data_IF_381931649044
#
_entry.id   IF_381931649044
#
_cell.length_a   1.000
_cell.length_b   1.000
_cell.length_c   1.000
_cell.angle_alpha   90.00
_cell.angle_beta   90.00
_cell.angle_gamma   90.00
#
_symmetry.space_group_name_H-M   'P 1'
#
loop_
_entity.id
_entity.type
_entity.pdbx_description
1 polymer ?
#
# COMPACT_ATOMS: atom_id res chain seq x y z
N UNK A 1 31.63 -1.54 6.68
CA UNK A 1 29.89 -0.85 6.86
C UNK A 1 30.17 0.02 8.26
N UNK A 2 29.64 1.84 7.83
CA UNK A 2 29.76 2.52 9.19
C UNK A 2 28.48 2.14 9.44
N UNK A 3 28.28 1.34 10.58
CA UNK A 3 26.79 1.01 11.13
C UNK A 3 26.51 2.68 11.43
N UNK A 4 25.25 3.41 10.58
CA UNK A 4 24.89 4.37 10.76
C UNK A 4 23.53 4.02 11.91
N UNK A 5 24.06 4.25 13.26
CA UNK A 5 23.23 3.65 14.03
C UNK A 5 22.23 4.84 13.92
N UNK A 6 20.99 4.50 13.27
CA UNK A 6 19.68 5.24 13.60
C UNK A 6 18.87 5.28 14.73
N UNK A 7 18.51 6.33 15.13
CA UNK A 7 18.07 6.24 16.10
C UNK A 7 16.92 5.63 16.09
N UNK A 8 16.31 4.98 17.62
CA UNK A 8 15.35 4.13 17.89
C UNK A 8 14.52 5.12 19.01
N UNK A 9 12.90 5.89 18.81
CA UNK A 9 12.76 6.89 19.68
C UNK A 9 11.51 6.13 20.70
N UNK A 10 11.25 6.51 21.66
CA UNK A 10 10.44 6.17 22.51
C UNK A 10 9.11 7.79 21.52
N UNK A 11 8.05 7.30 22.19
CA UNK A 11 6.67 8.63 22.01
C UNK A 11 6.97 9.84 22.65
N UNK A 12 7.89 9.71 23.95
CA UNK A 12 8.65 11.16 24.45
C UNK A 12 9.74 11.33 23.63
N UNK A 13 11.10 10.38 23.26
CA UNK A 13 12.02 11.45 22.40
C UNK A 13 11.39 11.61 20.37
N UNK A 14 10.05 11.36 20.66
CA UNK A 14 9.69 11.33 19.53
C UNK A 14 9.03 12.95 19.46
N UNK A 15 8.23 13.27 20.29
CA UNK A 15 8.23 14.31 20.52
C UNK A 15 9.14 15.78 20.96
N UNK A 16 10.07 15.19 22.06
CA UNK A 16 11.22 16.03 21.51
C UNK A 16 11.82 16.10 20.52
N UNK A 17 11.90 15.43 19.59
CA UNK A 17 12.56 15.73 18.12
C UNK A 17 11.82 16.42 17.46
N UNK A 18 10.54 16.12 17.40
CA UNK A 18 9.51 16.93 16.54
C UNK A 18 8.59 18.78 16.95
N UNK A 19 9.71 18.57 18.23
CA UNK A 19 9.48 19.74 18.77
C UNK A 19 10.30 20.85 18.83
N UNK A 20 11.16 20.43 18.61
CA UNK A 20 12.99 20.84 18.06
C UNK A 20 13.12 22.01 17.40
N UNK A 21 13.92 23.22 17.63
CA UNK A 21 13.53 24.22 16.28
C UNK A 21 14.29 23.88 15.16
N UNK A 22 15.19 22.85 15.42
CA UNK A 22 16.15 22.47 14.15
C UNK A 22 15.43 20.80 13.42
N UNK A 23 14.03 20.45 13.95
CA UNK A 23 13.38 19.37 13.89
C UNK A 23 13.60 19.31 11.88
N UNK A 24 13.12 20.38 11.47
CA UNK A 24 13.28 20.36 9.58
C UNK A 24 14.68 19.60 9.29
N UNK A 25 15.62 20.04 9.56
CA UNK A 25 17.42 20.06 9.29
C UNK A 25 17.47 18.82 9.81
N UNK A 26 17.14 18.20 10.74
CA UNK A 26 17.80 16.88 11.51
C UNK A 26 16.56 15.91 10.69
N UNK A 27 15.72 16.29 10.23
CA UNK A 27 15.00 15.12 9.69
C UNK A 27 15.37 15.25 8.04
N UNK A 28 15.90 16.54 7.56
CA UNK A 28 16.35 16.29 6.36
C UNK A 28 17.83 15.73 6.16
N UNK A 29 18.94 15.57 7.06
CA UNK A 29 19.79 14.89 7.90
C UNK A 29 19.86 13.63 7.87
N UNK A 30 18.79 12.97 8.33
CA UNK A 30 18.77 11.98 8.32
C UNK A 30 18.05 10.88 7.56
N UNK A 31 17.07 11.41 6.37
CA UNK A 31 16.43 11.02 5.25
C UNK A 31 17.80 11.08 4.45
N UNK A 32 18.60 12.10 4.06
CA UNK A 32 20.10 12.19 3.37
C UNK A 32 21.06 11.20 3.77
N UNK A 33 21.12 10.27 4.89
CA UNK A 33 22.09 9.11 5.65
C UNK A 33 21.29 8.10 5.21
N UNK A 34 19.76 7.71 5.25
CA UNK A 34 18.62 6.82 4.96
C UNK A 34 19.18 6.69 2.98
N UNK A 35 19.01 7.98 2.32
CA UNK A 35 19.39 8.11 0.92
C UNK A 35 20.77 7.26 0.08
N UNK A 36 22.01 7.39 1.66
CA UNK A 36 23.17 7.31 1.05
C UNK A 36 23.30 5.61 1.56
N UNK A 37 22.37 4.96 2.00
CA UNK A 37 22.60 3.55 2.08
C UNK A 37 22.91 2.76 0.85
N UNK A 38 23.80 2.07 0.87
CA UNK A 38 23.91 1.43 -0.63
C UNK A 38 22.91 0.08 -0.44
N UNK A 39 21.76 -0.28 -0.92
CA UNK A 39 20.92 -1.63 -1.20
C UNK A 39 21.49 -2.49 -2.36
N UNK A 40 21.63 -3.57 -1.57
CA UNK A 40 22.05 -4.62 -2.46
C UNK A 40 20.86 -4.81 -3.47
N UNK A 41 20.28 -5.61 -4.86
CA UNK A 41 19.73 -6.09 -5.26
C UNK A 41 19.94 -5.54 -7.25
N UNK A 42 19.02 -6.12 -7.85
CA UNK A 42 19.05 -6.52 -9.39
C UNK A 42 17.79 -5.98 -9.70
N UNK A 43 17.96 -4.85 -10.86
CA UNK A 43 16.53 -4.39 -11.41
C UNK A 43 16.47 -5.04 -12.32
N UNK A 44 16.64 -6.01 -13.51
CA UNK A 44 17.42 -6.42 -14.18
C UNK A 44 16.14 -6.99 -15.26
N UNK A 45 14.83 -7.43 -14.82
CA UNK A 45 13.19 -7.34 -15.30
C UNK A 45 12.87 -6.02 -15.61
N UNK A 46 13.03 -5.08 -14.41
CA UNK A 46 12.26 -4.00 -14.87
C UNK A 46 13.13 -2.95 -15.98
N UNK A 47 14.47 -3.07 -16.20
CA UNK A 47 15.29 -2.40 -17.54
C UNK A 47 15.06 -3.20 -18.50
N UNK A 48 14.49 -4.49 -18.64
CA UNK A 48 14.29 -4.89 -20.09
C UNK A 48 13.52 -4.15 -21.23
N UNK A 49 13.86 -4.40 -22.79
CA UNK A 49 13.17 -3.50 -23.45
C UNK A 49 12.13 -3.81 -23.48
N UNK A 50 11.36 -4.93 -23.70
CA UNK A 50 9.99 -5.54 -23.61
C UNK A 50 9.00 -4.99 -22.53
N UNK A 51 9.72 -4.64 -21.39
CA UNK A 51 9.31 -4.02 -19.99
C UNK A 51 8.73 -2.85 -19.53
N UNK A 52 10.18 -1.89 -21.02
CA UNK A 52 9.81 -0.47 -20.47
C UNK A 52 8.43 -0.18 -21.08
N UNK A 53 7.68 -0.55 -21.77
CA UNK A 53 6.25 0.31 -21.99
C UNK A 53 5.55 0.07 -20.67
N UNK A 54 5.92 -1.21 -19.90
CA UNK A 54 4.28 -1.52 -18.80
C UNK A 54 5.27 -0.15 -17.27
N UNK A 55 6.49 0.48 -17.61
CA UNK A 55 6.99 1.12 -16.74
C UNK A 55 6.56 2.56 -16.62
N UNK A 56 5.54 3.52 -16.56
CA UNK A 56 5.42 4.78 -16.41
C UNK A 56 6.82 5.44 -17.06
N UNK A 57 7.03 6.26 -18.02
CA UNK A 57 8.05 7.12 -18.89
C UNK A 57 8.89 7.71 -18.19
N UNK A 58 7.96 9.16 -17.41
CA UNK A 58 8.28 9.51 -16.57
C UNK A 58 9.17 9.46 -15.48
N UNK A 59 9.10 8.19 -15.25
CA UNK A 59 9.96 7.73 -14.06
C UNK A 59 10.69 6.89 -14.60
N UNK A 60 11.76 6.51 -15.75
CA UNK A 60 12.37 5.33 -16.07
C UNK A 60 13.83 5.06 -15.14
N UNK A 61 13.58 6.40 -14.52
CA UNK A 61 15.11 6.06 -13.52
C UNK A 61 14.69 5.41 -12.19
N UNK A 62 13.26 4.97 -11.90
CA UNK A 62 12.78 3.86 -10.90
C UNK A 62 12.89 3.24 -11.39
N UNK A 63 13.23 1.62 -10.64
CA UNK A 63 13.17 0.50 -10.92
C UNK A 63 12.19 -0.39 -10.15
N UNK A 64 11.66 -1.41 -10.52
CA UNK A 64 11.67 -2.20 -9.54
C UNK A 64 12.56 -3.31 -9.26
N UNK A 65 12.70 -3.50 -7.86
CA UNK A 65 13.66 -4.98 -7.58
C UNK A 65 13.46 -6.14 -8.17
N UNK A 66 14.26 -6.89 -9.21
CA UNK A 66 14.20 -7.89 -9.00
C UNK A 66 13.49 -9.51 -8.44
N UNK A 67 14.35 -9.36 -6.70
CA UNK A 67 13.91 -10.52 -5.80
C UNK A 67 12.78 -10.01 -5.20
N UNK A 68 12.29 -8.88 -4.99
CA UNK A 68 11.15 -8.49 -4.51
C UNK A 68 9.72 -8.40 -5.49
N UNK A 69 10.22 -8.38 -6.26
CA UNK A 69 8.88 -8.35 -7.78
C UNK A 69 8.13 -8.96 -7.65
N UNK A 70 6.70 -8.83 -7.72
CA UNK A 70 5.52 -9.33 -8.01
C UNK A 70 5.37 -10.22 -9.34
N UNK A 71 5.53 -11.52 -9.42
CA UNK A 71 5.06 -12.51 -10.56
C UNK A 71 4.12 -12.87 -11.04
N UNK A 72 3.31 -12.37 -12.25
CA UNK A 72 1.82 -12.66 -12.65
C UNK A 72 2.38 -13.33 -13.62
N UNK A 73 1.46 -14.70 -13.77
CA UNK A 73 1.10 -15.27 -15.14
C UNK A 73 1.31 -14.89 -16.36
N UNK A 74 1.02 -15.26 -17.39
CA UNK A 74 1.18 -14.70 -18.50
C UNK A 74 0.00 -15.21 -19.18
N UNK A 75 -0.56 -16.64 -18.96
CA UNK A 75 -2.08 -16.94 -18.39
C UNK A 75 -2.62 -17.79 -17.97
N UNK A 76 -3.73 -17.73 -17.94
CA UNK A 76 -4.30 -18.13 -16.19
C UNK A 76 -4.14 -19.47 -16.16
N UNK A 77 -3.57 -19.66 -15.32
CA UNK A 77 -3.08 -21.14 -14.77
C UNK A 77 -4.52 -22.01 -14.32
N UNK A 78 -4.62 -22.92 -15.21
CA UNK A 78 -5.57 -23.90 -14.56
C UNK A 78 -5.06 -24.86 -13.70
N UNK A 79 -5.66 -24.10 -12.10
CA UNK A 79 -5.19 -24.91 -10.97
C UNK A 79 -6.52 -25.91 -11.17
N UNK A 80 -6.22 -27.26 -11.56
CA UNK A 80 -7.58 -27.68 -12.13
C UNK A 80 -7.66 -28.67 -10.62
N UNK A 81 -8.77 -28.39 -9.69
CA UNK A 81 -9.27 -29.64 -8.40
C UNK A 81 -8.80 -30.92 -9.19
N UNK A 82 -8.58 -31.90 -8.29
CA UNK A 82 -7.86 -32.98 -9.02
C UNK A 82 -8.70 -34.15 -9.42
N UNK A 83 -10.23 -33.50 -9.23
CA UNK A 83 -11.61 -34.35 -9.05
C UNK A 83 -12.53 -34.47 -10.38
N UNK A 84 -11.68 -33.25 -11.45
CA UNK A 84 -12.59 -32.85 -13.22
C UNK A 84 -11.26 -33.21 -14.11
N UNK A 85 -10.77 -33.78 -13.93
CA UNK A 85 -9.33 -34.21 -15.01
C UNK A 85 -10.12 -34.64 -16.07
N UNK A 86 -10.14 -33.78 -17.24
CA UNK A 86 -10.54 -34.24 -18.76
C UNK A 86 -9.30 -33.80 -19.69
N UNK A 87 -8.96 -35.00 -20.24
CA UNK A 87 -7.24 -35.23 -20.55
C UNK A 87 -7.50 -34.24 -22.62
N UNK A 88 -8.75 -33.94 -22.93
CA UNK A 88 -8.94 -34.06 -24.10
C UNK A 88 -8.63 -32.00 -24.27
N UNK A 89 -9.07 -31.33 -23.43
CA UNK A 89 -8.77 -30.06 -23.10
C UNK A 89 -6.97 -29.93 -22.90
N UNK A 90 -5.93 -30.71 -23.59
CA UNK A 90 -4.78 -30.38 -23.15
C UNK A 90 -4.20 -30.11 -24.64
N UNK A 91 -4.23 -28.36 -24.35
CA UNK A 91 -3.29 -27.47 -25.54
C UNK A 91 -1.88 -27.86 -24.98
N UNK A 92 -1.03 -28.86 -25.45
CA UNK A 92 0.35 -28.76 -25.38
C UNK A 92 1.05 -27.90 -25.86
N UNK A 93 0.99 -26.58 -25.33
CA UNK A 93 2.46 -25.85 -25.71
C UNK A 93 3.40 -25.59 -24.61
N UNK A 94 4.97 -25.33 -25.24
CA UNK A 94 6.25 -25.37 -24.65
C UNK A 94 6.10 -24.45 -23.15
N UNK A 95 7.00 -25.24 -22.23
CA UNK A 95 6.42 -24.93 -20.73
C UNK A 95 7.42 -23.38 -20.39
N UNK A 96 8.25 -22.96 -20.97
CA UNK A 96 8.89 -22.42 -20.46
C UNK A 96 9.68 -20.34 -20.42
N UNK A 97 8.29 -19.88 -20.94
CA UNK A 97 8.47 -18.20 -20.88
C UNK A 97 6.99 -17.97 -20.82
N UNK A 98 6.33 -17.97 -19.82
CA UNK A 98 4.86 -17.79 -19.46
C UNK A 98 4.68 -17.20 -17.83
N UNK A 99 5.70 -16.22 -17.87
CA UNK A 99 5.57 -14.74 -16.58
C UNK A 99 5.77 -13.88 -17.52
N UNK A 100 4.65 -13.02 -16.95
CA UNK A 100 4.32 -11.87 -17.53
C UNK A 100 4.99 -10.77 -15.81
N UNK A 101 5.81 -9.71 -16.74
CA UNK A 101 5.93 -8.41 -15.93
C UNK A 101 5.48 -7.58 -15.40
N UNK A 102 4.70 -7.12 -13.91
CA UNK A 102 4.20 -5.73 -13.80
C UNK A 102 5.07 -5.39 -12.68
N UNK A 103 4.74 -3.84 -12.83
CA UNK A 103 5.35 -3.31 -11.77
C UNK A 103 5.29 -3.16 -10.38
N UNK A 104 5.39 -3.83 -9.71
CA UNK A 104 4.99 -4.10 -8.13
C UNK A 104 5.61 -4.53 -7.66
N UNK A 105 5.75 -4.71 -6.26
CA UNK A 105 6.54 -5.51 -5.23
C UNK A 105 6.29 -5.56 -4.11
N UNK A 106 6.65 -6.63 -3.35
CA UNK A 106 5.93 -7.00 -2.26
C UNK A 106 6.66 -6.20 -1.33
N UNK A 107 5.97 -5.57 -0.02
CA UNK A 107 6.40 -4.71 1.15
C UNK A 107 5.73 -5.74 2.52
N UNK A 108 7.14 -5.99 3.37
CA UNK A 108 6.55 -6.41 4.67
C UNK A 108 5.98 -5.02 5.43
N UNK A 109 5.20 -5.94 6.56
CA UNK A 109 4.47 -5.59 7.71
C UNK A 109 5.58 -5.08 8.63
N UNK A 110 5.60 -4.98 9.67
CA UNK A 110 6.59 -4.55 11.16
C UNK A 110 6.59 -6.29 11.45
N UNK A 111 5.46 -6.68 11.74
CA UNK A 111 5.64 -8.14 11.95
C UNK A 111 5.01 -9.54 10.53
N UNK A 112 4.34 -9.07 9.73
CA UNK A 112 4.16 -9.69 8.81
C UNK A 112 4.30 -9.42 7.56
N UNK A 113 4.78 -10.70 6.75
CA UNK A 113 5.78 -10.67 5.61
C UNK A 113 4.76 -10.31 4.65
N UNK A 114 5.27 -9.56 3.47
CA UNK A 114 3.96 -9.37 2.45
C UNK A 114 2.77 -9.15 2.66
N UNK A 115 3.07 -8.04 3.70
CA UNK A 115 1.66 -7.51 4.61
C UNK A 115 0.83 -6.70 3.19
N UNK A 116 1.80 -5.66 2.16
CA UNK A 116 1.70 -5.34 1.30
C UNK A 116 2.25 -5.57 -0.36
N UNK A 117 1.54 -5.17 -1.44
CA UNK A 117 2.03 -4.83 -2.41
C UNK A 117 1.89 -3.53 -2.94
N UNK A 118 3.16 -3.15 -3.00
CA UNK A 118 3.52 -1.39 -3.38
C UNK A 118 3.67 -1.51 -5.21
N UNK A 119 2.58 -0.70 -6.32
CA UNK A 119 2.02 -1.23 -7.31
C UNK A 119 2.34 0.04 -7.66
N UNK A 120 2.78 0.27 -8.92
CA UNK A 120 2.57 1.53 -9.91
C UNK A 120 0.43 1.12 -10.23
N UNK A 121 0.30 2.73 -10.33
CA UNK A 121 -0.83 3.12 -10.94
C UNK A 121 -1.59 2.60 -12.28
N UNK A 122 -2.26 1.39 -12.67
CA UNK A 122 -2.39 0.82 -14.04
C UNK A 122 -2.59 1.94 -15.04
N UNK A 123 -1.64 1.72 -16.19
CA UNK A 123 -1.36 2.40 -17.32
C UNK A 123 -3.08 1.88 -17.90
N UNK A 124 -3.37 2.43 -19.21
CA UNK A 124 -4.09 2.16 -20.35
C UNK A 124 -4.28 0.44 -20.38
N UNK A 125 -2.69 0.59 -20.77
CA UNK A 125 -2.50 -1.09 -21.22
C UNK A 125 -2.03 -1.98 -20.39
N UNK A 126 -2.22 -2.03 -19.33
CA UNK A 126 -1.98 -2.32 -17.71
C UNK A 126 -2.96 -2.89 -16.81
N UNK A 127 -4.14 -2.19 -17.15
CA UNK A 127 -5.06 -2.61 -16.41
C UNK A 127 -5.77 -4.52 -16.13
N UNK A 128 -5.44 -5.23 -17.03
CA UNK A 128 -5.73 -6.87 -17.39
C UNK A 128 -4.70 -6.90 -15.84
N UNK A 129 -3.32 -6.80 -16.18
CA UNK A 129 -2.50 -7.29 -15.30
C UNK A 129 -2.31 -6.79 -13.67
N UNK A 130 -3.26 -5.71 -14.06
CA UNK A 130 -3.32 -4.98 -12.16
C UNK A 130 -4.60 -5.86 -12.04
N UNK A 131 -5.59 -6.32 -12.96
CA UNK A 131 -6.65 -7.17 -11.95
C UNK A 131 -6.03 -8.94 -11.54
N UNK A 132 -5.32 -9.64 -12.73
CA UNK A 132 -4.93 -10.17 -12.78
C UNK A 132 -3.69 -10.33 -11.13
N UNK A 133 -3.04 -9.51 -11.09
CA UNK A 133 -2.15 -9.13 -9.75
C UNK A 133 -3.46 -8.97 -8.21
N UNK A 134 -4.21 -8.75 -8.92
CA UNK A 134 -5.36 -8.62 -7.32
C UNK A 134 -6.03 -10.45 -7.20
N UNK A 135 -6.26 -10.78 -8.44
CA UNK A 135 -7.01 -11.73 -8.68
C UNK A 135 -5.76 -12.75 -8.26
N UNK A 136 -4.63 -13.39 -8.72
CA UNK A 136 -3.68 -14.45 -7.92
C UNK A 136 -2.97 -14.19 -6.57
N UNK A 137 -2.90 -13.02 -6.52
CA UNK A 137 -2.34 -12.97 -5.02
C UNK A 137 -3.53 -12.47 -3.51
N UNK A 138 -4.70 -13.25 -4.35
CA UNK A 138 -6.14 -12.93 -3.75
C UNK A 138 -6.37 -11.80 -2.47
N UNK A 139 -5.79 -10.77 -3.05
CA UNK A 139 -5.97 -8.79 -2.70
C UNK A 139 -7.34 -8.70 -2.75
N UNK A 140 -7.82 -8.06 -1.69
CA UNK A 140 -9.05 -7.68 -1.45
C UNK A 140 -9.34 -6.04 -1.11
N UNK A 141 -8.27 -5.93 -0.66
CA UNK A 141 -8.10 -4.04 -0.04
C UNK A 141 -7.20 -3.56 -1.07
N UNK A 142 -7.31 -2.33 -1.83
CA UNK A 142 -7.01 -1.37 -2.37
C UNK A 142 -6.68 -0.16 -1.65
N UNK A 143 -5.58 0.39 -1.40
CA UNK A 143 -5.42 1.90 -1.05
C UNK A 143 -4.79 2.89 -2.70
N UNK A 144 -5.40 3.38 -3.17
CA UNK A 144 -5.20 4.36 -3.95
C UNK A 144 -4.80 5.56 -3.91
N UNK A 145 -3.16 6.09 -3.46
CA UNK A 145 -2.78 7.47 -3.45
C UNK A 145 -2.40 8.11 -4.30
N UNK A 146 -3.20 8.20 -5.22
CA UNK A 146 -3.43 9.65 -6.94
C UNK A 146 -3.91 10.52 -6.66
N UNK A 147 -3.11 11.33 -6.90
CA UNK A 147 -3.55 12.53 -7.48
C UNK A 147 -4.34 12.47 -8.88
N UNK A 148 -5.66 13.02 -9.49
CA UNK A 148 -6.25 12.97 -10.24
C UNK A 148 -5.47 13.64 -11.51
N UNK A 149 -4.92 14.71 -11.12
CA UNK A 149 -4.39 15.99 -11.87
C UNK A 149 -2.74 15.74 -11.88
N UNK A 150 -2.40 14.28 -11.46
CA UNK A 150 -1.00 14.57 -11.49
C UNK A 150 -0.70 13.20 -13.05
N UNK A 151 -1.77 12.64 -12.60
CA UNK A 151 -1.65 10.85 -13.22
C UNK A 151 -3.20 11.31 -15.19
N UNK A 152 -2.74 10.21 -15.75
CA UNK A 152 -3.42 10.52 -17.14
C UNK A 152 -4.51 10.04 -16.97
N UNK A 153 -5.88 10.71 -17.26
CA UNK A 153 -7.38 10.22 -16.79
C UNK A 153 -7.79 9.00 -16.78
N UNK A 154 -7.17 8.05 -17.87
CA UNK A 154 -7.17 6.20 -18.07
C UNK A 154 -7.04 5.78 -17.16
N UNK A 155 -6.08 6.35 -15.77
CA UNK A 155 -5.29 5.70 -15.01
C UNK A 155 -6.69 5.96 -13.86
N UNK A 156 -6.94 6.22 -13.72
CA UNK A 156 -8.17 6.65 -12.63
C UNK A 156 -9.69 6.11 -12.92
N UNK A 157 -10.07 5.93 -14.16
CA UNK A 157 -11.19 5.87 -14.52
C UNK A 157 -12.38 4.89 -14.34
N UNK A 158 -11.53 3.76 -13.67
CA UNK A 158 -12.73 2.81 -13.26
C UNK A 158 -13.21 3.54 -11.96
N UNK A 159 -12.93 4.13 -10.86
CA UNK A 159 -12.44 4.95 -9.28
C UNK A 159 -13.71 5.91 -10.08
N UNK A 160 -13.49 6.58 -10.81
CA UNK A 160 -14.57 7.51 -11.37
C UNK A 160 -15.52 7.23 -11.86
N UNK A 161 -15.73 5.71 -12.07
CA UNK A 161 -17.17 5.51 -13.03
C UNK A 161 -18.17 5.26 -11.86
N UNK A 162 -19.53 5.52 -12.34
CA UNK A 162 -20.70 5.41 -11.29
C UNK A 162 -21.24 4.36 -10.99
N UNK A 163 -21.80 4.71 -9.82
CA UNK A 163 -22.14 2.95 -9.33
C UNK A 163 -23.51 1.80 -10.43
N UNK A 164 -22.77 0.86 -10.39
CA UNK A 164 -24.02 -0.34 -11.06
C UNK A 164 -22.87 -0.62 -12.57
N UNK A 165 -22.27 0.77 -12.90
CA UNK A 165 -21.29 0.07 -14.30
C UNK A 165 -20.42 -0.60 -14.09
N UNK A 166 -20.11 -1.25 -15.49
CA UNK A 166 -19.67 -2.75 -15.34
C UNK A 166 -18.34 -2.13 -16.42
N UNK A 167 -17.13 -2.51 -16.71
CA UNK A 167 -16.08 -2.46 -17.31
C UNK A 167 -15.42 -3.56 -17.58
N UNK A 168 -14.86 -3.47 -18.76
CA UNK A 168 -14.07 -5.24 -19.09
C UNK A 168 -12.85 -4.68 -19.16
N UNK A 169 -11.57 -5.26 -18.48
CA UNK A 169 -10.32 -5.17 -19.04
C UNK A 169 -9.42 -6.80 -19.10
N UNK A 170 -9.63 -6.70 -20.07
CA UNK A 170 -9.07 -8.23 -21.07
C UNK A 170 -10.01 -9.31 -20.43
N UNK A 171 -9.73 -10.54 -19.35
CA UNK A 171 -10.24 -11.58 -19.32
C UNK A 171 -11.42 -11.11 -18.02
N UNK A 172 -10.77 -9.90 -16.97
CA UNK A 172 -11.73 -9.36 -15.63
C UNK A 172 -12.52 -8.49 -16.03
N UNK A 173 -13.85 -8.42 -15.82
CA UNK A 173 -15.02 -7.69 -15.25
C UNK A 173 -15.08 -7.17 -14.38
N UNK A 174 -15.09 -5.85 -13.74
CA UNK A 174 -15.16 -4.52 -12.68
C UNK A 174 -16.55 -4.07 -12.57
N UNK A 175 -17.21 -4.75 -11.73
CA UNK A 175 -18.64 -4.10 -11.76
C UNK A 175 -18.39 -3.03 -10.12
N UNK A 176 -18.99 -1.97 -10.26
CA UNK A 176 -19.41 -1.13 -8.96
C UNK A 176 -20.57 -1.86 -8.35
N UNK A 177 -20.01 -1.93 -7.15
CA UNK A 177 -21.51 -2.33 -6.19
C UNK A 177 -21.88 -1.05 -5.38
N UNK A 178 -20.78 -0.50 -4.94
CA UNK A 178 -20.99 0.69 -4.01
C UNK A 178 -19.82 1.47 -3.87
N UNK A 179 -20.62 2.93 -3.84
CA UNK A 179 -19.46 3.78 -3.67
C UNK A 179 -19.93 4.73 -2.47
N UNK A 180 -18.84 4.82 -1.36
CA UNK A 180 -19.22 5.60 -0.22
C UNK A 180 -17.97 7.01 -0.51
N UNK A 181 -18.19 8.09 -0.05
CA UNK A 181 -17.46 9.41 -0.06
C UNK A 181 -17.73 9.32 1.38
N UNK A 182 -16.26 9.23 1.84
CA UNK A 182 -15.97 9.48 3.22
C UNK A 182 -15.45 11.59 3.22
N UNK A 183 -14.54 12.18 4.29
CA UNK A 183 -14.12 13.46 4.67
C UNK A 183 -13.08 13.39 3.67
N UNK A 184 -12.50 11.98 3.84
CA UNK A 184 -10.66 12.22 3.52
C UNK A 184 -10.56 11.34 2.01
N UNK A 185 -11.44 10.50 2.14
CA UNK A 185 -11.05 9.28 0.74
C UNK A 185 -12.36 8.79 0.44
N UNK A 186 -12.79 8.26 -0.45
CA UNK A 186 -13.68 7.85 -1.29
C UNK A 186 -13.90 5.88 -1.32
N UNK A 187 -14.72 5.60 -0.27
CA UNK A 187 -14.26 4.13 -0.51
C UNK A 187 -15.21 3.02 -1.14
N UNK A 188 -14.76 3.04 -2.52
CA UNK A 188 -15.51 1.81 -3.54
C UNK A 188 -15.34 0.58 -3.30
N UNK A 189 -16.90 -0.04 -3.25
CA UNK A 189 -17.02 -1.54 -3.60
C UNK A 189 -17.03 -2.42 -5.07
N UNK A 190 -16.16 -3.23 -4.92
CA UNK A 190 -16.21 -3.60 -6.59
C UNK A 190 -16.14 -5.14 -6.71
N UNK A 191 -17.35 -5.86 -7.34
CA UNK A 191 -16.94 -7.46 -7.96
C UNK A 191 -16.28 -6.84 -8.93
N UNK A 192 -15.05 -8.22 -8.93
CA UNK A 192 -14.29 -8.61 -10.08
C UNK A 192 -14.67 -10.34 -9.94
N UNK A 193 -15.23 -9.98 -11.75
CA UNK A 193 -15.49 -11.65 -12.56
C UNK A 193 -14.42 -11.99 -13.08
N UNK A 194 -13.96 -12.94 -13.06
CA UNK A 194 -13.29 -13.36 -14.34
C UNK A 194 -14.24 -14.52 -15.00
N UNK A 195 -13.81 -13.97 -16.30
CA UNK A 195 -14.52 -14.19 -17.75
C UNK A 195 -14.74 -15.52 -17.78
N UNK A 196 -12.72 -16.44 -17.70
CA UNK A 196 -12.57 -17.73 -18.09
C UNK A 196 -13.24 -18.94 -17.01
N UNK A 197 -13.01 -18.49 -15.56
CA UNK A 197 -13.86 -19.28 -14.66
C UNK A 197 -14.99 -19.15 -14.38
N UNK A 198 -15.36 -17.95 -14.83
CA UNK A 198 -16.80 -17.60 -13.93
C UNK A 198 -17.22 -17.21 -12.69
N UNK A 199 -15.73 -17.06 -11.78
CA UNK A 199 -15.99 -17.14 -10.75
C UNK A 199 -16.11 -15.63 -10.38
N UNK A 200 -16.18 -15.25 -9.42
CA UNK A 200 -16.06 -13.39 -8.63
C UNK A 200 -15.69 -13.65 -7.41
N UNK A 201 -15.22 -12.37 -7.28
CA UNK A 201 -14.58 -11.97 -6.03
C UNK A 201 -14.96 -10.19 -5.46
N UNK A 202 -15.49 -10.39 -4.40
CA UNK A 202 -15.47 -8.58 -4.06
C UNK A 202 -14.33 -8.32 -3.86
N UNK A 203 -14.04 -6.83 -3.73
CA UNK A 203 -12.44 -5.84 -3.56
C UNK A 203 -13.10 -4.84 -3.12
N UNK A 204 -12.63 -3.94 -2.22
CA UNK A 204 -13.10 -2.73 -1.87
C UNK A 204 -11.62 -2.02 -1.80
N UNK A 205 -12.08 -0.98 -3.05
CA UNK A 205 -10.59 0.32 -2.86
C UNK A 205 -10.94 1.83 -2.17
N UNK A 206 -10.14 2.11 -1.87
CA UNK A 206 -9.85 3.01 -0.94
C UNK A 206 -8.91 4.28 -1.38
N UNK A 207 -9.72 5.16 -1.80
CA UNK A 207 -8.85 6.37 -2.99
C UNK A 207 -9.16 7.44 -2.02
N UNK A 208 -8.05 7.97 -1.49
CA UNK A 208 -7.23 9.11 -1.05
C UNK A 208 -7.68 10.41 -1.96
N UNK A 209 -8.92 10.92 -1.75
CA UNK A 209 -9.02 12.31 -2.15
C UNK A 209 -8.69 13.78 -1.72
N UNK A 210 -8.10 13.80 -0.89
CA UNK A 210 -7.41 15.23 0.01
C UNK A 210 -5.72 15.17 -0.45
N UNK A 211 -5.91 15.19 -1.64
CA UNK A 211 -4.45 15.64 -1.89
C UNK A 211 -4.85 17.39 -2.17
N UNK A 212 -4.03 18.03 -1.39
CA UNK A 212 -4.13 19.58 -1.56
C UNK A 212 -3.37 19.73 -2.88
N UNK A 213 -3.20 21.13 -3.38
CA UNK A 213 -2.54 21.56 -4.41
C UNK A 213 -1.02 21.10 -4.20
N UNK A 214 -0.90 21.36 -3.24
CA UNK A 214 0.61 21.11 -2.50
C UNK A 214 1.16 20.03 -2.42
N UNK A 215 0.97 18.98 -3.17
CA UNK A 215 1.73 17.49 -3.45
C UNK A 215 2.01 16.70 -1.82
N UNK A 216 1.74 17.44 -0.76
CA UNK A 216 1.53 16.34 0.64
C UNK A 216 0.33 16.64 1.01
N UNK A 217 -0.27 15.42 1.82
CA UNK A 217 -1.21 15.56 2.50
C UNK A 217 -1.40 16.18 3.92
N UNK A 218 -2.32 17.65 3.94
CA UNK A 218 -2.73 18.27 4.74
C UNK A 218 -2.85 17.76 6.32
N UNK A 219 -3.89 16.83 5.42
CA UNK A 219 -4.64 16.08 6.82
C UNK A 219 -3.88 15.08 7.30
N UNK A 220 -2.88 15.28 8.54
CA UNK A 220 -2.54 14.02 8.80
C UNK A 220 -3.70 13.32 9.89
N UNK A 221 -4.99 13.95 10.02
CA UNK A 221 -6.13 13.01 10.63
C UNK A 221 -6.50 12.34 9.64
N UNK A 222 -7.09 13.04 8.26
CA UNK A 222 -7.57 12.32 7.30
C UNK A 222 -6.50 10.76 7.02
N UNK A 223 -4.94 11.05 6.92
CA UNK A 223 -4.56 9.69 6.90
C UNK A 223 -4.34 8.82 7.77
N UNK A 224 -4.96 9.16 8.78
CA UNK A 224 -4.51 8.48 10.40
C UNK A 224 -6.19 7.63 10.09
N UNK A 225 -7.04 8.10 9.36
CA UNK A 225 -8.45 8.00 9.47
C UNK A 225 -8.66 7.06 7.90
N UNK A 226 -7.76 6.95 6.56
CA UNK A 226 -8.40 6.09 5.56
C UNK A 226 -7.33 4.78 6.25
N UNK A 227 -6.06 4.91 7.05
CA UNK A 227 -5.49 3.97 7.43
C UNK A 227 -5.98 3.04 8.48
N UNK A 228 -7.03 3.80 9.51
CA UNK A 228 -7.42 3.13 10.56
C UNK A 228 -8.85 2.14 10.11
N UNK A 229 -9.24 2.90 8.48
CA UNK A 229 -10.18 2.38 7.71
C UNK A 229 -10.07 0.95 6.99
N UNK A 230 -8.82 1.05 6.80
CA UNK A 230 -8.63 -0.03 5.77
C UNK A 230 -7.86 -1.13 6.47
N UNK A 231 -7.06 -0.80 7.93
CA UNK A 231 -6.84 -2.00 8.54
C UNK A 231 -7.82 -2.63 9.10
N UNK A 232 -9.26 -2.20 9.68
CA UNK A 232 -10.65 -2.53 10.05
C UNK A 232 -10.62 -3.26 8.89
N UNK A 233 -10.74 -3.23 7.65
CA UNK A 233 -11.59 -3.71 6.28
C UNK A 233 -10.79 -4.95 6.13
N UNK A 234 -9.24 -5.09 6.34
CA UNK A 234 -8.34 -6.30 6.18
C UNK A 234 -8.91 -7.23 7.42
N UNK A 235 -8.38 -6.62 8.52
CA UNK A 235 -9.02 -7.07 9.99
C UNK A 235 -10.19 -8.05 10.18
N UNK A 236 -11.45 -6.95 9.28
CA UNK A 236 -12.40 -8.34 8.65
C UNK A 236 -12.39 -8.88 7.97
N UNK A 237 -11.54 -8.88 6.91
CA UNK A 237 -11.70 -9.94 6.29
C UNK A 237 -10.72 -11.07 6.63
N UNK A 238 -9.57 -10.47 7.57
CA UNK A 238 -8.75 -11.77 7.91
C UNK A 238 -9.96 -13.19 8.95
N UNK A 239 -10.84 -11.85 9.79
CA UNK A 239 -11.29 -12.92 10.89
C UNK A 239 -12.58 -13.84 9.93
N UNK A 240 -12.90 -13.13 8.86
CA UNK A 240 -14.33 -14.41 8.19
C UNK A 240 -13.37 -15.14 7.48
N UNK A 241 -11.99 -15.17 7.14
CA UNK A 241 -11.49 -16.36 6.37
C UNK A 241 -10.99 -17.35 7.77
N UNK A 242 -10.79 -17.48 8.61
CA UNK A 242 -10.81 -18.60 9.92
C UNK A 242 -11.76 -19.02 9.47
N UNK A 243 -13.16 -18.66 9.46
CA UNK A 243 -14.11 -19.96 9.02
C UNK A 243 -14.02 -20.40 7.76
N UNK A 244 -13.62 -20.12 6.53
CA UNK A 244 -14.19 -19.96 5.11
C UNK A 244 -12.75 -20.62 4.31
N UNK A 245 -11.68 -20.99 5.24
CA UNK A 245 -10.27 -21.48 5.03
C UNK A 245 -8.88 -20.85 3.82
N UNK A 246 -9.68 -19.67 3.51
CA UNK A 246 -9.23 -18.92 2.49
C UNK A 246 -8.71 -17.27 3.13
N UNK A 247 -7.10 -17.28 3.59
CA UNK A 247 -6.87 -16.04 4.20
C UNK A 247 -6.95 -14.95 3.34
N UNK A 248 -7.06 -13.44 3.30
CA UNK A 248 -7.60 -12.29 2.11
C UNK A 248 -5.46 -12.33 2.26
N UNK A 249 -5.20 -11.98 0.73
CA UNK A 249 -3.82 -11.75 0.54
C UNK A 249 -3.97 -10.09 0.62
N UNK A 250 -2.21 -9.81 0.47
CA UNK A 250 -1.64 -8.61 0.45
C UNK A 250 -2.52 -7.60 0.28
N UNK A 251 -2.81 -6.59 1.43
CA UNK A 251 -3.25 -5.09 0.84
C UNK A 251 -2.27 -4.21 -0.37
N UNK A 252 -2.63 -4.26 -1.49
CA UNK A 252 -2.40 -3.32 -2.88
C UNK A 252 -2.50 -2.18 -2.66
N UNK A 253 -1.54 -1.26 -2.35
CA UNK A 253 -1.14 0.17 -2.01
C UNK A 253 -0.76 0.61 -3.23
N UNK A 254 -1.05 1.59 -4.08
CA UNK A 254 -0.58 1.95 -5.12
C UNK A 254 -0.45 3.82 -5.34
N UNK A 255 -0.01 4.24 -5.91
CA UNK A 255 0.58 5.58 -6.52
C UNK A 255 1.05 5.57 -7.53
N UNK A 256 1.30 6.60 -8.33
CA UNK A 256 1.96 6.97 -9.80
C UNK A 256 2.89 5.63 -10.12
N UNK A 257 4.26 6.10 -9.53
CA UNK A 257 4.91 4.93 -9.30
C UNK A 257 4.80 4.01 -7.95
N UNK A 258 4.27 3.95 -6.95
CA UNK A 258 3.96 3.26 -6.28
C UNK A 258 5.21 2.77 -5.58
N UNK A 259 6.17 4.28 -5.47
CA UNK A 259 7.50 4.10 -4.29
C UNK A 259 6.89 5.46 -3.43
N UNK A 260 7.10 6.43 -3.66
CA UNK A 260 6.64 7.87 -2.72
C UNK A 260 5.86 7.53 -1.95
N UNK A 261 4.24 7.83 -2.36
CA UNK A 261 2.97 8.05 -1.23
C UNK A 261 2.74 6.56 -0.87
N UNK A 262 3.03 5.54 -1.70
CA UNK A 262 2.57 4.15 -1.71
C UNK A 262 3.95 3.24 -0.25
N UNK A 263 5.11 3.99 -0.46
CA UNK A 263 6.30 3.94 0.31
C UNK A 263 5.76 4.71 1.75
N UNK A 264 5.76 5.75 1.84
CA UNK A 264 5.01 6.45 2.89
C UNK A 264 4.10 5.87 3.67
N UNK A 265 2.92 5.41 3.25
CA UNK A 265 1.62 4.64 3.97
C UNK A 265 2.68 3.30 4.50
N UNK A 266 2.77 2.35 3.14
CA UNK A 266 3.67 1.16 4.39
C UNK A 266 4.40 1.65 5.14
N UNK A 267 5.29 2.61 5.62
CA UNK A 267 6.34 3.32 6.59
C UNK A 267 5.74 3.74 7.42
N UNK A 268 4.26 4.71 7.41
CA UNK A 268 3.80 5.13 8.53
C UNK A 268 2.60 4.14 9.31
N UNK A 269 2.66 3.17 8.65
CA UNK A 269 1.43 1.79 9.03
C UNK A 269 2.33 0.97 9.94
N UNK A 270 4.07 1.03 9.35
CA UNK A 270 4.74 -0.06 10.07
C UNK A 270 5.10 0.44 11.80
N UNK A 271 5.50 2.01 11.48
CA UNK A 271 5.77 2.75 12.25
C UNK A 271 4.97 2.73 13.62
N UNK A 272 3.83 3.24 13.16
CA UNK A 272 2.73 2.98 14.42
C UNK A 272 2.45 1.71 14.74
N UNK A 273 2.50 0.58 14.46
CA UNK A 273 2.21 -0.64 14.45
C UNK A 273 3.68 -0.98 15.41
N UNK A 274 4.75 -0.76 15.43
CA UNK A 274 5.87 -0.71 16.21
C UNK A 274 6.07 -0.03 17.43
N UNK A 275 5.26 1.15 17.39
CA UNK A 275 5.42 2.09 18.32
C UNK A 275 4.13 1.42 19.27
N UNK A 276 3.25 1.07 18.65
CA UNK A 276 2.30 0.41 19.33
C UNK A 276 2.68 -0.62 20.27
N UNK A 277 3.49 -1.31 19.86
CA UNK A 277 3.78 -3.13 20.19
C UNK A 277 5.53 -3.01 21.07
N UNK A 278 6.33 -1.64 20.59
CA UNK A 278 7.44 -2.12 20.82
C UNK A 278 7.54 -0.83 22.20
N UNK A 279 7.25 0.11 21.91
CA UNK A 279 7.01 1.73 23.02
C UNK A 279 8.28 2.56 21.94
N UNK A 280 8.70 1.90 21.06
CA UNK A 280 9.61 2.58 20.40
C UNK A 280 9.65 2.62 19.11
N UNK A 281 10.25 3.56 18.42
CA UNK A 281 10.10 3.11 16.98
C UNK A 281 11.24 4.06 16.09
N UNK A 282 11.76 2.64 14.89
CA UNK A 282 13.12 4.04 14.13
C UNK A 282 12.22 3.91 12.81
N UNK A 283 12.01 4.92 11.97
CA UNK A 283 11.76 5.35 11.02
C UNK A 283 12.36 4.82 9.86
N UNK A 284 13.47 5.42 10.31
CA UNK A 284 15.11 5.48 9.01
C UNK A 284 15.52 3.74 8.54
N UNK A 285 15.26 3.08 10.00
CA UNK A 285 15.12 1.59 9.91
C UNK A 285 13.93 0.81 9.32
N UNK A 286 12.78 1.38 9.51
CA UNK A 286 11.71 1.00 8.63
C UNK A 286 11.23 1.72 7.21
N UNK A 287 11.63 2.95 6.44
CA UNK A 287 12.09 3.21 5.76
C UNK A 287 13.19 2.25 4.97
N UNK A 288 14.62 2.05 5.19
CA UNK A 288 15.51 1.31 4.83
C UNK A 288 14.86 -0.36 4.16
N UNK A 289 14.52 -0.90 5.14
CA UNK A 289 13.88 -2.31 5.12
C UNK A 289 12.59 -2.24 3.51
N UNK A 290 11.90 -0.97 3.89
CA UNK A 290 10.96 -0.97 2.71
C UNK A 290 11.62 -0.64 1.28
N UNK A 291 12.36 0.06 1.85
CA UNK A 291 13.67 0.61 0.20
C UNK A 291 14.45 -0.72 -0.63
N UNK A 292 14.67 -1.75 0.79
CA UNK A 292 15.46 -2.90 0.49
C UNK A 292 14.50 -3.89 -0.34
N UNK A 293 13.17 -3.63 0.04
CA UNK A 293 11.53 -4.31 -0.84
C UNK A 293 11.14 -3.63 -2.04
N UNK A 294 11.30 -2.27 -1.94
CA UNK A 294 10.34 -1.46 -2.96
C UNK A 294 11.83 -0.62 -3.30
N UNK A 295 12.06 -0.22 -4.52
CA UNK A 295 13.26 0.59 -4.93
C UNK A 295 12.72 2.22 -5.06
N UNK A 296 13.97 3.01 -4.06
CA UNK A 296 13.27 4.09 -4.13
C UNK A 296 12.54 5.01 -3.51
N UNK A 297 11.77 3.94 -2.43
CA UNK A 297 10.91 4.24 -1.08
C UNK A 297 10.82 5.64 -0.81
N UNK A 298 10.01 6.46 -0.30
CA UNK A 298 10.31 7.55 0.62
C UNK A 298 11.14 8.19 0.07
N UNK A 299 11.36 8.67 -1.35
CA UNK A 299 12.45 9.44 -1.97
C UNK A 299 12.41 11.02 -1.54
N UNK A 300 11.73 11.11 -1.18
CA UNK A 300 11.35 13.19 -1.02
C UNK A 300 11.77 13.57 0.22
N UNK A 301 12.20 13.82 0.86
CA UNK A 301 12.07 14.80 1.98
C UNK A 301 11.44 14.92 3.33
N UNK A 302 10.42 15.75 2.16
CA UNK A 302 9.00 16.08 2.73
C UNK A 302 8.07 14.89 2.85
N UNK A 303 7.87 13.25 2.18
CA UNK A 303 7.76 12.51 2.25
C UNK A 303 8.04 11.80 3.90
N UNK A 304 9.13 11.62 3.88
CA UNK A 304 9.61 11.33 5.32
C UNK A 304 9.41 12.00 6.58
N UNK A 305 9.68 13.12 6.51
CA UNK A 305 9.06 14.55 7.55
C UNK A 305 7.78 14.47 8.29
N UNK A 306 6.65 13.98 6.86
CA UNK A 306 5.40 13.28 7.03
C UNK A 306 5.38 12.31 8.14
N UNK A 307 5.94 10.97 8.24
CA UNK A 307 6.41 9.83 8.53
C UNK A 307 5.91 10.16 9.85
N UNK A 308 7.24 11.47 10.29
CA UNK A 308 6.80 11.84 12.02
C UNK A 308 5.95 13.03 12.39
N UNK A 309 5.35 13.79 11.66
CA UNK A 309 4.58 14.63 11.43
C UNK A 309 3.30 13.60 12.13
N UNK A 310 2.95 12.81 11.36
CA UNK A 310 1.73 11.43 11.61
C UNK A 310 2.04 10.84 12.92
N UNK A 311 3.35 10.41 13.23
CA UNK A 311 3.42 9.82 14.59
C UNK A 311 3.08 10.93 15.45
N UNK A 312 4.14 12.20 15.21
CA UNK A 312 3.26 13.27 16.64
C UNK A 312 1.77 13.05 16.72
N UNK A 313 1.35 13.55 15.39
CA UNK A 313 -0.26 13.13 15.57
C UNK A 313 -1.19 12.64 16.74
N UNK A 314 -0.67 10.99 16.26
CA UNK A 314 -1.36 10.34 16.74
C UNK A 314 -0.75 10.01 18.06
N UNK A 315 0.42 10.17 18.38
CA UNK A 315 0.70 10.72 20.28
C UNK A 315 0.09 11.39 20.94
N UNK A 316 0.38 12.67 20.25
CA UNK A 316 -0.57 13.59 21.04
C UNK A 316 -2.02 13.07 21.09
N UNK A 317 -2.86 12.58 20.05
CA UNK A 317 -4.35 12.32 20.27
C UNK A 317 -4.37 11.26 21.15
N UNK A 318 -3.65 10.25 21.44
CA UNK A 318 -4.02 9.14 22.61
C UNK A 318 -4.07 10.02 23.84
N UNK A 319 -2.68 10.67 24.34
CA UNK A 319 -2.84 11.66 25.31
C UNK A 319 -3.60 12.56 25.63
N UNK A 320 -4.58 13.17 24.33
CA UNK A 320 -5.75 14.13 24.89
C UNK A 320 -7.02 12.59 24.91
N UNK A 321 -6.73 12.15 24.82
CA UNK A 321 -8.01 10.68 25.13
C UNK A 321 -8.07 10.45 26.26
N UNK A 322 -6.51 9.81 26.89
CA UNK A 322 -6.28 9.40 28.43
C UNK A 322 -6.72 10.76 29.33
N UNK A 323 -5.84 11.66 28.79
CA UNK A 323 -6.51 13.07 29.63
C UNK A 323 -8.12 13.22 30.29
N UNK A 324 -8.63 13.17 28.69
CA UNK A 324 -10.26 13.11 28.79
C UNK A 324 -11.20 12.04 29.90
N UNK A 325 -10.48 10.88 29.93
CA UNK A 325 -10.91 9.60 29.87
C UNK A 325 -11.18 9.84 31.59
N UNK A 326 -9.48 10.40 32.11
CA UNK A 326 -9.34 10.28 33.05
C UNK A 326 -10.20 11.46 33.97
N UNK A 327 -10.18 12.28 33.47
CA UNK A 327 -11.22 13.82 33.58
C UNK A 327 -12.37 13.29 33.88
N UNK A 328 -12.82 12.40 32.82
CA UNK A 328 -14.63 11.51 33.39
C UNK A 328 -14.47 10.70 34.36
N UNK A 329 -13.84 9.97 34.29
CA UNK A 329 -13.46 9.13 35.53
C UNK A 329 -13.61 9.84 37.32
N UNK A 330 -12.66 10.82 37.24
CA UNK A 330 -12.59 11.93 38.28
C UNK A 330 -14.21 12.55 38.39
N UNK A 331 -14.64 12.75 37.14
CA UNK A 331 -16.24 13.48 37.42
C UNK A 331 -17.13 12.24 38.23
N UNK A 332 -16.78 11.21 37.57
CA UNK A 332 -17.93 9.70 37.87
C UNK A 332 -17.69 9.67 39.66
N UNK A 333 -16.46 9.96 40.13
CA UNK A 333 -16.02 9.47 41.69
C UNK A 333 -16.72 10.58 42.27
N UNK A 334 -16.44 11.83 41.99
CA UNK A 334 -16.60 13.23 43.06
C UNK A 334 -18.44 12.97 42.76
N UNK A 335 -19.18 12.36 41.82
CA UNK A 335 -20.86 12.42 42.06
C UNK A 335 -21.03 11.15 42.76
N UNK A 336 -20.24 10.20 43.02
CA UNK A 336 -20.51 8.88 43.63
C UNK A 336 -20.04 9.05 45.35
N UNK A 337 -19.28 10.06 45.69
CA UNK A 337 -19.28 10.39 47.05
C UNK A 337 -20.91 11.69 47.69
#
# INVERSE_FOLDING_TARGET
MKDSCFKTLSASGLLEMTNHPKFCRLVLQEHAEVMEIPLKGTTSQSLRKENSKKNRRRFSNISCWDHSRVIINARESFNFDAGDWDPSRQEVTSEENAETYIYASYVDGFKEVSKYICAQTPLEDTWESFFRLIWEQQSRVIVSLTDIDRDHEKSYYLWTTPKASETTFGSFVAKILDIREELSFTKTRVKITNKFTGTSREITNFWFTDWPDNSIPTGMEEFVELRNSVNEEQSKLIKQAENDSQTPGPIVVHCSTGTGWAGTYCAIDNALEQLEKEKEVSVAKIVLKIRSQRHSSVFLPEQYEFCYLVLKYVILEQAKKELSSRSKSLRKSFRSS
#
